data_IF_259662222276
#
_entry.id   IF_259662222276
#
_cell.length_a   1.000
_cell.length_b   1.000
_cell.length_c   1.000
_cell.angle_alpha   90.00
_cell.angle_beta   90.00
_cell.angle_gamma   90.00
#
_symmetry.space_group_name_H-M   'P 1'
#
loop_
_entity.id
_entity.type
_entity.pdbx_description
1 polymer ?
#
# COMPACT_ATOMS: atom_id res chain seq x y z
N UNK A 1 17.91 10.78 -1.17
CA UNK A 1 17.74 9.43 -0.65
C UNK A 1 16.63 9.82 0.85
N UNK A 2 15.22 9.93 0.49
CA UNK A 2 14.65 8.88 1.56
C UNK A 2 13.59 8.10 0.83
N UNK A 3 14.21 6.50 0.85
CA UNK A 3 13.25 5.35 1.16
C UNK A 3 12.39 4.82 1.86
N UNK A 4 12.78 4.84 3.16
CA UNK A 4 11.53 4.60 3.81
C UNK A 4 11.01 5.77 4.82
N UNK A 5 11.16 7.02 4.42
CA UNK A 5 10.56 7.88 5.05
C UNK A 5 9.53 8.62 3.93
N UNK A 6 9.28 8.71 2.83
CA UNK A 6 8.33 8.83 1.88
C UNK A 6 7.42 7.74 2.07
N UNK A 7 7.35 6.49 2.80
CA UNK A 7 5.93 5.78 3.25
C UNK A 7 5.41 6.31 4.28
N UNK A 8 6.12 6.73 5.38
CA UNK A 8 5.48 7.58 6.55
C UNK A 8 4.50 8.57 5.45
N UNK A 9 4.68 9.30 4.21
CA UNK A 9 3.72 10.33 3.95
C UNK A 9 2.63 9.39 3.08
N UNK A 10 2.91 7.76 2.72
CA UNK A 10 1.89 7.14 2.02
C UNK A 10 0.96 7.10 2.97
N UNK A 11 1.36 6.22 4.09
CA UNK A 11 0.50 5.91 5.51
C UNK A 11 0.01 7.19 5.74
N UNK A 12 0.28 8.08 6.12
CA UNK A 12 -0.19 9.66 6.67
C UNK A 12 -1.33 9.77 5.58
N UNK A 13 -1.40 10.11 4.12
CA UNK A 13 -2.50 9.93 3.42
C UNK A 13 -3.19 9.07 3.34
N UNK A 14 -2.99 7.93 3.87
CA UNK A 14 -4.03 6.84 4.08
C UNK A 14 -5.18 6.95 5.03
N UNK A 15 -4.00 7.26 6.46
CA UNK A 15 -4.98 7.73 7.88
C UNK A 15 -5.68 8.79 7.13
N UNK A 16 -5.30 9.91 6.83
CA UNK A 16 -5.97 10.77 6.61
C UNK A 16 -7.52 10.15 5.78
N UNK A 17 -7.64 9.53 4.35
CA UNK A 17 -8.23 9.68 3.79
C UNK A 17 -9.64 8.61 4.71
N UNK A 18 -8.71 7.75 5.51
CA UNK A 18 -9.72 6.98 6.56
C UNK A 18 -10.53 7.97 7.66
N UNK A 19 -9.83 8.70 8.43
CA UNK A 19 -10.51 9.64 9.22
C UNK A 19 -11.74 10.34 8.54
N UNK A 20 -11.63 10.92 7.42
CA UNK A 20 -12.52 11.60 6.60
C UNK A 20 -13.65 10.80 6.07
N UNK A 21 -13.55 9.33 6.13
CA UNK A 21 -14.47 8.23 5.71
C UNK A 21 -14.50 7.69 3.79
N UNK A 22 -13.25 8.83 3.33
CA UNK A 22 -12.82 8.41 2.39
C UNK A 22 -12.88 7.14 1.33
N UNK A 23 -12.34 6.58 2.29
CA UNK A 23 -12.21 5.20 2.33
C UNK A 23 -12.38 4.47 3.69
N UNK A 24 -12.83 2.61 3.55
CA UNK A 24 -12.60 1.82 5.03
C UNK A 24 -11.40 1.07 4.49
N UNK A 25 -11.45 0.32 5.50
CA UNK A 25 -10.53 -0.45 6.10
C UNK A 25 -10.24 -2.11 4.99
N UNK A 26 -11.89 -2.12 4.54
CA UNK A 26 -12.41 -3.00 3.25
C UNK A 26 -12.14 -2.72 1.91
N UNK A 27 -12.00 -1.51 2.18
CA UNK A 27 -11.93 -0.78 0.22
C UNK A 27 -10.92 -1.34 -0.38
N UNK A 28 -11.23 -2.03 -1.43
CA UNK A 28 -10.01 -2.96 -2.35
C UNK A 28 -9.39 -1.98 -2.81
N UNK A 29 -7.33 -2.20 -2.53
CA UNK A 29 -6.69 -1.69 -3.56
C UNK A 29 -6.32 -2.59 -4.63
N UNK A 30 -6.32 -1.95 -5.74
CA UNK A 30 -6.09 -2.91 -7.10
C UNK A 30 -4.47 -3.04 -7.61
N UNK A 31 -3.81 -3.91 -7.49
CA UNK A 31 -2.08 -3.69 -7.93
C UNK A 31 -2.52 -3.70 -9.67
N UNK A 32 -1.86 -2.57 -10.15
CA UNK A 32 -1.46 -2.32 -11.23
C UNK A 32 0.12 -3.32 -12.04
N UNK A 33 0.13 -3.40 -13.58
CA UNK A 33 1.08 -4.24 -13.62
C UNK A 33 2.52 -3.27 -13.34
N UNK A 34 2.59 -1.96 -12.77
CA UNK A 34 3.56 -1.32 -12.37
C UNK A 34 3.74 -2.28 -11.00
N UNK A 35 2.73 -1.72 -9.90
CA UNK A 35 2.64 -2.01 -8.54
C UNK A 35 3.26 -3.66 -8.52
N UNK A 36 2.85 -4.67 -9.21
CA UNK A 36 3.32 -6.23 -8.53
C UNK A 36 4.36 -5.85 -9.56
N UNK A 37 5.37 -5.55 -10.41
CA UNK A 37 6.68 -5.12 -10.72
C UNK A 37 7.55 -4.40 -10.13
N UNK A 38 7.45 -3.99 -8.88
CA UNK A 38 7.75 -3.35 -8.13
C UNK A 38 8.94 -3.93 -7.41
N UNK A 39 10.68 -3.77 -7.05
CA UNK A 39 11.77 -4.42 -6.90
C UNK A 39 12.23 -3.42 -5.32
N UNK A 40 13.06 -3.75 -4.53
CA UNK A 40 12.76 -5.08 -4.10
C UNK A 40 11.70 -4.88 -2.85
N UNK A 41 11.10 -6.05 -1.80
CA UNK A 41 10.55 -6.49 -0.82
C UNK A 41 8.77 -6.08 -1.34
N UNK A 42 8.18 -7.05 -1.55
CA UNK A 42 6.89 -6.91 -1.97
C UNK A 42 5.74 -7.76 -1.01
N UNK A 43 4.62 -7.31 -1.38
CA UNK A 43 3.81 -8.43 -1.05
C UNK A 43 3.54 -9.76 -2.26
N UNK A 44 3.74 -9.72 -3.26
CA UNK A 44 3.27 -10.24 -4.30
C UNK A 44 2.43 -10.42 -4.88
N UNK A 45 1.59 -9.86 -4.86
CA UNK A 45 -0.15 -9.82 -5.53
C UNK A 45 0.27 -9.43 -7.00
N UNK A 46 -0.57 -10.48 -8.15
CA UNK A 46 -0.23 -10.45 -9.50
C UNK A 46 -1.24 -9.09 -10.15
N UNK A 47 -0.92 -8.65 -11.02
CA UNK A 47 -1.49 -7.57 -11.64
C UNK A 47 -2.87 -7.79 -11.85
N UNK A 48 -3.60 -7.00 -11.50
CA UNK A 48 -5.42 -6.92 -11.51
C UNK A 48 -5.96 -7.76 -10.32
N UNK A 49 -4.79 -8.00 -9.63
CA UNK A 49 -5.54 -8.55 -8.19
C UNK A 49 -5.67 -7.53 -7.68
N UNK A 50 -6.09 -7.59 -6.02
CA UNK A 50 -6.40 -6.60 -5.43
C UNK A 50 -6.01 -7.09 -3.72
N UNK A 51 -6.02 -6.28 -2.66
CA UNK A 51 -6.14 -6.62 -1.08
C UNK A 51 -6.88 -5.26 -0.69
N UNK A 52 -7.48 -5.96 0.61
CA UNK A 52 -7.95 -4.75 1.42
C UNK A 52 -7.05 -3.95 1.72
N UNK A 53 -7.21 -2.41 1.92
CA UNK A 53 -6.58 -1.23 2.69
C UNK A 53 -5.96 -1.86 3.93
N UNK A 54 -6.25 -2.56 4.74
CA UNK A 54 -5.66 -3.17 6.03
C UNK A 54 -3.96 -3.69 5.83
N UNK A 55 -4.69 -4.52 4.55
CA UNK A 55 -3.54 -5.09 4.30
C UNK A 55 -2.67 -4.61 3.75
N UNK A 56 -3.03 -3.94 2.96
CA UNK A 56 -1.52 -2.86 2.09
C UNK A 56 -1.07 -2.02 3.50
N UNK A 57 -1.52 -1.32 4.29
CA UNK A 57 -0.83 -0.47 5.25
C UNK A 57 -0.24 -1.36 6.20
N UNK A 58 -0.72 -2.73 6.67
CA UNK A 58 0.29 -3.67 7.15
C UNK A 58 1.63 -3.92 6.53
N UNK A 59 1.45 -4.66 4.79
CA UNK A 59 2.61 -4.51 4.04
C UNK A 59 3.74 -3.64 4.51
N UNK A 60 3.13 -2.86 4.29
CA UNK A 60 3.94 -0.89 3.93
C UNK A 60 4.90 -1.00 5.52
N UNK A 61 4.17 -1.53 6.80
CA UNK A 61 4.59 -1.30 8.02
C UNK A 61 5.54 -2.52 8.75
N UNK A 62 5.28 -3.37 7.94
CA UNK A 62 6.00 -5.19 8.79
C UNK A 62 6.61 -5.43 7.61
N UNK A 63 6.43 -4.88 6.04
CA UNK A 63 7.76 -5.66 5.48
C UNK A 63 8.12 -4.78 4.59
N UNK A 64 8.07 -2.92 4.61
CA UNK A 64 8.34 -2.27 3.88
C UNK A 64 8.03 -2.62 2.49
N UNK A 65 6.57 -3.00 1.96
CA UNK A 65 6.48 -3.71 0.89
C UNK A 65 6.48 -2.73 0.06
N UNK A 66 7.24 -2.62 -1.48
CA UNK A 66 7.03 -1.21 -1.95
C UNK A 66 5.69 -1.17 -3.15
N UNK A 67 5.24 -2.75 -3.11
CA UNK A 67 4.08 -2.98 -4.37
C UNK A 67 2.66 -2.46 -3.75
N UNK A 68 2.89 -2.27 -2.30
CA UNK A 68 1.60 -1.38 -1.71
C UNK A 68 2.14 0.25 -1.67
N UNK A 69 3.11 0.78 -1.52
CA UNK A 69 2.72 2.16 -1.66
C UNK A 69 2.49 2.85 -2.59
#
# INVERSE_FOLDING_TARGET
YPASLTKMMTLYLTFEALAKGRISKNTPVPFSAHASAEAPTKLGVRPGGSVPVEIAILSIVTKSANDSA
#
